data_IF_599829290340
#
_entry.id   IF_599829290340
#
_cell.length_a   1.000
_cell.length_b   1.000
_cell.length_c   1.000
_cell.angle_alpha   90.00
_cell.angle_beta   90.00
_cell.angle_gamma   90.00
#
_symmetry.space_group_name_H-M   'P 1'
#
loop_
_entity.id
_entity.type
_entity.pdbx_description
1 polymer ?
#
# COMPACT_ATOMS: atom_id res chain seq x y z
N UNK A 1 20.21 41.50 19.33
CA UNK A 1 18.63 41.28 18.89
C UNK A 1 18.70 39.91 18.66
N UNK A 2 18.16 39.38 19.64
CA UNK A 2 17.29 37.73 19.55
C UNK A 2 16.99 37.93 18.34
N UNK A 3 16.57 37.23 17.06
CA UNK A 3 16.15 37.20 16.34
C UNK A 3 14.70 35.73 16.84
N UNK A 4 13.35 36.61 17.63
CA UNK A 4 12.59 35.78 17.69
C UNK A 4 12.30 34.24 17.22
N UNK A 5 13.17 33.26 16.94
CA UNK A 5 12.68 32.01 16.35
C UNK A 5 11.37 31.88 15.79
N UNK A 6 11.02 31.38 15.05
CA UNK A 6 9.59 31.47 14.32
C UNK A 6 8.91 29.98 15.10
N UNK A 7 7.76 30.25 15.08
CA UNK A 7 6.78 28.68 16.34
C UNK A 7 7.93 27.60 15.27
N UNK A 8 7.58 27.75 13.99
CA UNK A 8 7.56 26.68 13.02
C UNK A 8 9.50 25.95 13.46
N UNK A 9 10.33 26.81 13.48
CA UNK A 9 11.79 26.69 14.14
C UNK A 9 11.96 26.08 14.99
N UNK A 10 11.31 26.42 16.19
CA UNK A 10 11.50 25.95 17.37
C UNK A 10 10.99 24.31 17.31
N UNK A 11 9.82 23.98 16.67
CA UNK A 11 9.21 23.07 16.40
C UNK A 11 9.85 22.08 15.81
N UNK A 12 10.23 21.86 14.31
CA UNK A 12 10.77 21.24 13.39
C UNK A 12 12.12 21.49 13.12
N UNK A 13 13.10 22.41 13.94
CA UNK A 13 14.36 22.67 14.19
C UNK A 13 15.01 22.91 12.66
N UNK A 14 14.81 23.39 11.54
CA UNK A 14 14.47 23.47 10.19
C UNK A 14 15.79 24.09 9.88
N UNK A 15 16.99 25.17 10.53
CA UNK A 15 18.25 25.88 10.18
C UNK A 15 19.15 24.28 10.62
N UNK A 16 18.50 23.88 11.65
CA UNK A 16 19.62 22.47 11.91
C UNK A 16 19.84 21.64 10.99
N UNK A 17 18.65 21.04 10.62
CA UNK A 17 18.21 20.15 9.05
C UNK A 17 18.74 20.74 8.33
N UNK A 18 19.40 22.06 7.97
CA UNK A 18 19.52 22.46 6.63
C UNK A 18 18.46 23.00 5.70
N UNK A 19 17.22 23.55 6.17
CA UNK A 19 16.08 23.32 5.07
C UNK A 19 15.19 24.68 5.63
N UNK A 20 14.53 25.17 4.78
CA UNK A 20 13.18 26.21 4.77
C UNK A 20 12.25 25.77 5.41
N UNK A 21 10.90 27.01 5.82
CA UNK A 21 9.48 26.57 5.28
C UNK A 21 9.00 26.23 3.80
N UNK A 22 9.88 27.30 3.04
CA UNK A 22 9.28 27.12 1.64
C UNK A 22 9.74 25.62 1.27
N UNK A 23 10.93 25.76 1.30
CA UNK A 23 11.61 24.35 1.12
C UNK A 23 10.52 22.50 1.68
N UNK A 24 10.16 22.52 2.74
CA UNK A 24 9.47 22.05 3.47
C UNK A 24 8.00 21.80 3.04
N UNK A 25 7.51 22.96 2.57
CA UNK A 25 6.13 22.61 2.12
C UNK A 25 5.88 22.22 0.73
N UNK A 26 7.33 22.85 -0.31
CA UNK A 26 6.69 22.58 -1.67
C UNK A 26 7.10 20.85 -1.36
N UNK A 27 7.77 20.40 -0.81
CA UNK A 27 8.23 18.86 -0.36
C UNK A 27 6.84 18.21 0.14
N UNK A 28 6.34 18.82 0.49
CA UNK A 28 5.24 18.31 1.43
C UNK A 28 3.93 17.77 0.41
N UNK A 29 3.85 19.21 -0.84
CA UNK A 29 3.05 19.72 -1.97
C UNK A 29 3.13 18.22 -2.98
N UNK A 30 5.26 18.10 -3.04
CA UNK A 30 5.62 16.95 -3.80
C UNK A 30 4.78 15.36 -3.25
N UNK A 31 4.86 15.35 -2.54
CA UNK A 31 5.01 14.04 -1.74
C UNK A 31 3.30 13.65 -1.28
N UNK A 32 2.56 14.51 -1.82
CA UNK A 32 0.95 14.44 -1.72
C UNK A 32 0.82 14.03 -2.91
N UNK A 33 0.83 14.72 -4.18
CA UNK A 33 0.85 14.73 -5.50
C UNK A 33 1.27 13.54 -5.68
N UNK A 34 2.45 12.68 -4.99
CA UNK A 34 2.80 11.32 -5.48
C UNK A 34 2.16 10.07 -5.13
N UNK A 35 1.18 10.82 -3.59
CA UNK A 35 0.68 9.15 -2.94
C UNK A 35 -0.81 9.80 -3.12
N UNK A 36 -1.73 10.60 -3.29
CA UNK A 36 -2.72 11.04 -3.36
C UNK A 36 -3.75 10.74 -3.97
N UNK A 37 -2.57 9.24 -4.88
CA UNK A 37 -3.71 7.58 -5.77
C UNK A 37 -4.34 6.96 -4.59
N UNK A 38 -4.11 7.10 -3.74
CA UNK A 38 -4.16 6.41 -2.33
C UNK A 38 -5.74 6.50 -1.70
N UNK A 39 -6.35 8.44 -2.31
CA UNK A 39 -7.48 8.07 -2.20
C UNK A 39 -8.53 7.50 -2.74
N UNK A 40 -8.33 7.34 -4.29
CA UNK A 40 -8.93 6.57 -5.39
C UNK A 40 -8.87 4.82 -5.10
N UNK A 41 -7.70 4.69 -5.03
CA UNK A 41 -7.57 3.44 -5.18
C UNK A 41 -7.85 2.29 -3.77
N UNK A 42 -7.24 3.00 -2.27
CA UNK A 42 -8.00 2.49 -0.88
C UNK A 42 -9.29 2.14 -1.26
N UNK A 43 -9.82 3.27 -1.56
CA UNK A 43 -11.48 2.90 -1.59
C UNK A 43 -12.09 1.97 -2.47
N UNK A 44 -10.91 1.83 -3.64
CA UNK A 44 -11.61 0.73 -4.65
C UNK A 44 -11.21 -0.60 -4.64
N UNK A 45 -10.50 -1.04 -3.52
CA UNK A 45 -9.90 -2.47 -2.97
C UNK A 45 -10.94 -2.70 -2.16
N UNK A 46 -11.24 -1.22 -0.72
CA UNK A 46 -12.11 -2.07 0.58
C UNK A 46 -13.12 -2.01 -0.02
N UNK A 47 -14.07 -1.41 -1.02
CA UNK A 47 -14.91 -1.82 -1.29
C UNK A 47 -15.22 -3.39 -1.87
N UNK A 48 -14.11 -3.91 -2.29
CA UNK A 48 -14.15 -4.94 -2.79
C UNK A 48 -14.35 -6.14 -1.52
N UNK A 49 -14.00 -5.80 -0.99
CA UNK A 49 -14.28 -6.28 0.64
C UNK A 49 -15.74 -6.36 1.10
N UNK A 50 -16.41 -5.47 0.53
CA UNK A 50 -18.12 -5.19 0.85
C UNK A 50 -18.09 -3.60 1.68
N UNK A 51 -16.84 -3.02 1.70
CA UNK A 51 -17.04 -2.16 2.78
C UNK A 51 -17.73 -0.58 2.26
N UNK A 52 -17.94 0.25 2.73
CA UNK A 52 -18.89 1.29 2.01
C UNK A 52 -18.01 2.75 1.84
N UNK A 53 -18.23 2.62 -0.10
CA UNK A 53 -16.65 3.35 -0.73
C UNK A 53 -16.54 4.34 -0.37
N UNK A 54 -17.59 5.30 -0.20
CA UNK A 54 -17.64 6.89 0.54
C UNK A 54 -16.94 6.70 2.29
N UNK A 55 -17.85 5.87 2.91
CA UNK A 55 -17.08 5.93 4.56
C UNK A 55 -15.53 5.33 4.42
N UNK A 56 -15.08 4.56 3.39
CA UNK A 56 -13.58 4.15 3.38
C UNK A 56 -12.51 5.28 2.70
N UNK A 57 -13.16 6.14 2.03
CA UNK A 57 -12.58 7.35 1.33
C UNK A 57 -11.96 8.79 2.79
N UNK A 58 -13.02 8.91 3.05
CA UNK A 58 -13.21 9.94 4.37
C UNK A 58 -12.12 8.98 5.50
N UNK A 59 -12.54 7.67 5.99
CA UNK A 59 -11.54 6.88 7.00
C UNK A 59 -10.10 7.06 6.11
N UNK A 60 -9.50 6.61 5.40
CA UNK A 60 -8.50 7.00 4.51
C UNK A 60 -7.67 8.26 4.76
N UNK A 61 -8.80 9.16 4.31
CA UNK A 61 -8.16 10.48 4.90
C UNK A 61 -7.75 10.63 5.95
N UNK A 62 -8.43 10.50 6.77
CA UNK A 62 -8.35 10.22 8.41
C UNK A 62 -6.85 10.29 8.97
N UNK A 63 -7.09 8.69 8.58
CA UNK A 63 -6.35 7.41 9.14
C UNK A 63 -4.81 8.09 8.20
N UNK A 64 -4.62 8.79 7.02
CA UNK A 64 -3.21 9.26 6.44
C UNK A 64 -3.10 10.64 7.55
N UNK A 65 -3.84 11.36 7.56
CA UNK A 65 -3.22 12.67 8.24
C UNK A 65 -3.41 12.36 9.38
N UNK A 66 -3.87 11.22 10.07
CA UNK A 66 -3.44 11.24 12.05
C UNK A 66 -2.00 10.46 11.58
N UNK A 67 -1.74 9.53 11.10
CA UNK A 67 -0.59 8.62 10.95
C UNK A 67 1.02 9.24 10.35
N UNK A 68 0.24 10.41 9.58
CA UNK A 68 1.32 11.74 9.09
C UNK A 68 1.66 12.80 10.07
N UNK A 69 0.81 12.87 10.64
CA UNK A 69 0.79 14.27 11.85
C UNK A 69 1.91 13.14 13.13
N UNK A 70 1.72 12.20 13.63
CA UNK A 70 2.12 11.59 14.58
C UNK A 70 3.89 10.87 13.93
N UNK A 71 4.04 10.70 12.33
CA UNK A 71 5.57 10.89 12.38
C UNK A 71 5.62 12.49 12.11
N UNK A 72 5.63 13.26 12.06
CA UNK A 72 5.98 14.85 12.06
C UNK A 72 6.48 15.12 13.37
N UNK A 73 5.31 14.54 14.37
CA UNK A 73 5.17 14.70 16.08
C UNK A 73 6.16 13.97 17.19
N UNK A 74 6.79 12.51 16.57
CA UNK A 74 7.15 11.55 17.49
C UNK A 74 8.68 11.40 16.80
N UNK A 75 8.96 11.77 15.48
CA UNK A 75 10.12 11.43 14.97
C UNK A 75 10.74 12.77 14.46
N UNK A 76 10.09 13.60 13.75
CA UNK A 76 10.17 15.03 12.83
C UNK A 76 10.81 14.53 11.39
N UNK A 77 10.68 13.26 10.86
CA UNK A 77 10.66 13.31 9.39
C UNK A 77 9.62 13.70 8.66
N UNK A 78 10.31 13.57 7.58
CA UNK A 78 9.48 13.87 6.04
C UNK A 78 8.61 12.90 5.71
N UNK A 79 8.40 12.07 6.48
CA UNK A 79 7.77 10.64 5.94
C UNK A 79 5.95 11.12 5.81
N UNK A 80 5.53 10.51 4.88
CA UNK A 80 3.80 10.38 4.92
C UNK A 80 3.71 8.77 4.99
N UNK A 81 2.01 9.17 5.68
CA UNK A 81 2.05 7.43 6.20
C UNK A 81 0.23 7.64 5.79
N UNK A 82 -0.19 6.33 5.34
CA UNK A 82 -1.08 6.12 4.66
C UNK A 82 -1.19 4.67 4.64
N UNK A 83 -2.80 4.27 4.67
CA UNK A 83 -2.97 2.86 3.93
C UNK A 83 -2.16 1.63 3.61
N UNK A 84 -1.39 1.10 3.41
CA UNK A 84 -0.55 0.37 2.95
C UNK A 84 -1.32 -0.25 1.54
N UNK A 85 -0.51 -0.25 0.66
CA UNK A 85 -1.16 -0.90 -1.10
C UNK A 85 -1.26 -2.43 -0.86
N UNK A 86 -0.29 -3.27 -0.38
CA UNK A 86 -0.05 -4.20 -0.12
C UNK A 86 -0.77 -4.85 1.01
N UNK A 87 -0.85 -4.85 2.04
CA UNK A 87 -1.82 -4.73 3.06
C UNK A 87 -3.12 -4.32 2.60
N UNK A 88 -3.64 -3.74 1.92
CA UNK A 88 -5.39 -3.64 1.66
C UNK A 88 -5.46 -4.44 1.03
N UNK A 89 -4.67 -4.96 -0.26
CA UNK A 89 -4.89 -6.47 -0.78
C UNK A 89 -4.48 -7.08 -0.12
N UNK A 90 -3.89 -7.97 0.67
CA UNK A 90 -3.89 -8.78 1.84
C UNK A 90 -5.38 -9.13 2.40
N UNK A 91 -5.87 -7.42 2.67
CA UNK A 91 -6.95 -7.31 3.36
C UNK A 91 -8.34 -7.64 2.97
N UNK A 92 -8.18 -7.00 1.88
CA UNK A 92 -9.52 -7.41 1.08
C UNK A 92 -9.58 -8.73 -0.03
N UNK A 93 -8.23 -8.98 -0.76
CA UNK A 93 -8.53 -10.23 -1.26
C UNK A 93 -8.19 -11.93 -0.71
N UNK A 94 -7.26 -11.66 0.06
CA UNK A 94 -6.98 -12.83 0.75
C UNK A 94 -7.85 -12.80 1.88
N UNK A 95 -7.81 -12.26 2.74
CA UNK A 95 -8.73 -12.29 4.05
C UNK A 95 -10.36 -12.53 3.93
N UNK A 96 -10.31 -11.47 3.47
CA UNK A 96 -11.88 -11.20 2.93
C UNK A 96 -12.51 -12.43 2.22
N UNK A 97 -12.13 -12.52 0.88
CA UNK A 97 -12.88 -12.63 -0.34
C UNK A 97 -12.29 -14.16 -0.77
N UNK A 98 -11.12 -14.94 -0.10
CA UNK A 98 -10.43 -16.15 -0.28
C UNK A 98 -10.20 -16.57 0.74
N UNK A 99 -10.34 -16.33 2.40
CA UNK A 99 -10.24 -16.92 3.60
C UNK A 99 -12.02 -16.94 3.91
N UNK A 100 -12.60 -16.01 3.71
CA UNK A 100 -14.07 -16.37 3.35
C UNK A 100 -14.30 -15.15 4.96
N UNK A 101 -13.36 -14.55 5.44
CA UNK A 101 -13.76 -13.62 6.67
C UNK A 101 -14.35 -12.56 6.68
N UNK A 102 -15.12 -12.07 7.54
CA UNK A 102 -15.54 -10.36 7.30
C UNK A 102 -14.71 -9.22 7.68
N UNK A 103 -14.74 -8.50 7.06
CA UNK A 103 -13.99 -7.24 6.65
C UNK A 103 -14.08 -6.53 8.67
N UNK A 104 -14.38 -7.26 9.73
CA UNK A 104 -15.08 -6.31 11.06
C UNK A 104 -13.64 -7.09 11.32
N UNK A 105 -13.87 -8.61 10.96
CA UNK A 105 -12.58 -9.49 11.70
C UNK A 105 -11.84 -9.23 11.01
N UNK A 106 -11.09 -8.52 9.78
CA UNK A 106 -10.00 -8.28 9.53
C UNK A 106 -9.46 -7.19 10.15
N UNK A 107 -10.18 -6.21 10.24
CA UNK A 107 -10.28 -4.91 11.19
C UNK A 107 -9.46 -5.32 12.57
N UNK A 108 -10.57 -6.08 13.18
CA UNK A 108 -9.86 -6.58 14.40
C UNK A 108 -8.49 -7.04 14.15
N UNK A 109 -8.28 -7.90 13.36
CA UNK A 109 -6.51 -8.36 13.66
C UNK A 109 -5.71 -7.23 13.18
N UNK A 110 -5.88 -5.95 12.45
CA UNK A 110 -5.06 -4.93 11.92
C UNK A 110 -5.17 -4.57 13.52
N UNK A 111 -6.22 -4.04 14.31
CA UNK A 111 -6.15 -3.26 15.59
C UNK A 111 -4.99 -4.19 16.62
N UNK A 112 -5.48 -5.51 16.97
CA UNK A 112 -4.62 -6.30 17.33
C UNK A 112 -2.90 -6.56 16.94
N UNK A 113 -2.56 -6.32 15.56
CA UNK A 113 -1.49 -5.89 15.24
C UNK A 113 -0.69 -4.89 15.32
N UNK A 114 -1.46 -3.78 15.24
CA UNK A 114 -1.41 -2.13 15.96
C UNK A 114 -0.80 -2.27 17.25
N UNK A 115 -2.02 -2.98 18.16
CA UNK A 115 -1.51 -2.75 19.71
C UNK A 115 -0.13 -3.73 20.13
N UNK A 116 -0.18 -4.78 19.28
CA UNK A 116 1.23 -5.36 19.15
C UNK A 116 2.24 -4.88 19.06
N UNK A 117 2.66 -3.93 17.74
CA UNK A 117 3.60 -3.20 17.84
C UNK A 117 3.90 -1.74 18.01
N UNK A 118 2.63 -1.34 19.48
CA UNK A 118 3.13 -0.21 20.18
C UNK A 118 3.83 -0.77 21.56
N UNK A 119 3.57 -2.00 21.75
CA UNK A 119 4.71 -2.70 22.79
C UNK A 119 5.81 -3.07 22.06
N UNK A 120 6.03 -3.96 20.85
CA UNK A 120 7.43 -4.08 20.32
C UNK A 120 8.24 -2.98 20.09
N UNK A 121 7.32 -1.83 19.80
CA UNK A 121 8.50 -0.43 19.11
C UNK A 121 8.53 0.58 20.56
N UNK A 122 8.26 0.20 22.05
CA UNK A 122 8.76 0.69 23.13
C UNK A 122 10.03 -0.28 23.64
N UNK A 123 10.29 -1.60 22.76
CA UNK A 123 11.37 -2.32 22.71
C UNK A 123 12.33 -2.05 21.51
N UNK A 124 13.50 -2.93 21.47
CA UNK A 124 13.88 -2.88 20.13
C UNK A 124 13.89 -4.08 19.32
N UNK A 125 12.79 -4.97 19.83
CA UNK A 125 12.46 -6.29 19.32
C UNK A 125 11.57 -6.18 17.98
N UNK A 126 11.26 -5.28 17.66
CA UNK A 126 10.73 -5.11 15.82
C UNK A 126 11.97 -5.10 15.13
N UNK A 127 12.71 -4.23 15.56
CA UNK A 127 14.20 -4.10 14.77
C UNK A 127 14.81 -5.50 15.00
N UNK A 128 14.80 -5.93 15.55
CA UNK A 128 15.87 -7.28 16.11
C UNK A 128 14.47 -8.38 15.25
N UNK A 129 13.74 -8.53 15.14
CA UNK A 129 13.17 -9.54 13.78
C UNK A 129 12.89 -9.26 13.09
N UNK A 130 13.39 -7.87 12.49
CA UNK A 130 13.74 -7.31 11.19
C UNK A 130 14.95 -8.24 10.75
N UNK A 131 15.65 -7.40 11.05
CA UNK A 131 16.98 -7.94 11.35
C UNK A 131 17.31 -9.71 11.22
N UNK A 132 16.45 -10.35 12.05
CA UNK A 132 16.62 -11.82 12.14
C UNK A 132 16.39 -12.11 10.49
N UNK A 133 15.76 -11.60 9.76
CA UNK A 133 15.49 -12.33 8.15
C UNK A 133 16.30 -11.76 7.62
N UNK A 134 16.71 -12.47 6.36
CA UNK A 134 17.74 -12.66 5.74
C UNK A 134 17.30 -11.51 4.32
N UNK A 135 18.35 -10.22 4.32
CA UNK A 135 18.12 -9.65 3.46
C UNK A 135 17.33 -9.53 1.98
N UNK A 136 17.76 -10.93 1.25
CA UNK A 136 17.33 -11.06 0.01
C UNK A 136 16.24 -11.64 0.35
N UNK A 137 15.81 -11.87 1.03
CA UNK A 137 14.43 -12.99 1.66
C UNK A 137 13.50 -11.43 1.51
N UNK A 138 13.73 -10.34 2.14
CA UNK A 138 13.33 -9.36 2.51
C UNK A 138 12.88 -8.45 1.17
N UNK A 139 13.76 -8.03 0.29
CA UNK A 139 14.09 -8.06 -1.35
C UNK A 139 13.02 -8.75 -1.78
N UNK A 140 12.94 -10.13 -1.86
CA UNK A 140 11.97 -10.88 -2.18
C UNK A 140 10.71 -11.19 -2.04
N UNK A 141 10.34 -10.57 -0.46
CA UNK A 141 9.10 -10.18 -0.70
C UNK A 141 8.32 -8.89 -1.16
N UNK A 142 8.83 -7.97 -1.02
CA UNK A 142 8.68 -6.86 -1.32
C UNK A 142 8.42 -6.56 -3.26
N UNK A 143 9.37 -7.35 -3.66
CA UNK A 143 9.40 -7.23 -5.11
C UNK A 143 7.91 -8.61 -5.41
N UNK A 144 7.54 -9.49 -4.67
CA UNK A 144 6.44 -10.65 -4.22
C UNK A 144 5.07 -9.85 -4.32
N UNK A 145 5.42 -8.29 -3.55
CA UNK A 145 4.10 -7.83 -2.91
C UNK A 145 3.89 -7.33 -4.18
N UNK A 146 5.08 -6.64 -4.97
CA UNK A 146 4.75 -5.93 -6.23
C UNK A 146 4.14 -6.36 -7.44
N UNK A 147 4.40 -7.96 -7.69
CA UNK A 147 3.51 -8.59 -8.60
C UNK A 147 2.62 -8.81 -8.56
N UNK A 148 2.25 -9.36 -6.77
CA UNK A 148 0.98 -9.09 -6.82
C UNK A 148 -0.39 -7.71 -6.64
N UNK A 149 0.44 -6.84 -6.25
CA UNK A 149 -0.10 -5.08 -6.49
C UNK A 149 -0.91 -5.41 -8.23
N UNK A 150 0.52 -5.94 -9.27
CA UNK A 150 -0.02 -5.50 -10.14
C UNK A 150 -0.62 -6.15 -10.96
N UNK A 151 -0.69 -8.02 -10.68
CA UNK A 151 -1.67 -8.63 -10.64
C UNK A 151 -3.14 -7.98 -10.54
N UNK A 152 -3.24 -7.59 -9.74
CA UNK A 152 -4.51 -7.08 -9.51
C UNK A 152 -5.14 -5.82 -9.99
N UNK A 153 -3.76 -5.09 -10.09
CA UNK A 153 -4.43 -4.12 -11.49
C UNK A 153 -4.60 -4.49 -12.63
N UNK A 154 -4.27 -5.50 -13.29
CA UNK A 154 -4.12 -6.41 -14.70
C UNK A 154 -5.86 -7.13 -14.63
N UNK A 155 -6.13 -7.52 -13.14
CA UNK A 155 -7.35 -8.64 -12.95
C UNK A 155 -8.53 -7.36 -13.11
N UNK A 156 -8.03 -6.47 -12.31
CA UNK A 156 -9.35 -5.34 -11.51
C UNK A 156 -9.80 -4.66 -13.20
N UNK A 157 -8.98 -4.70 -13.72
CA UNK A 157 -8.89 -3.54 -15.32
C UNK A 157 -9.68 -4.57 -16.06
N UNK A 158 -9.57 -6.00 -16.11
CA UNK A 158 -9.93 -7.27 -17.24
C UNK A 158 -9.06 -7.08 -18.15
N UNK A 159 -7.66 -6.49 -17.98
CA UNK A 159 -6.86 -6.89 -19.03
C UNK A 159 -6.28 -8.43 -18.92
N UNK A 160 -6.49 -8.82 -18.13
CA UNK A 160 -6.20 -10.53 -17.63
C UNK A 160 -7.42 -10.94 -17.08
N UNK A 161 -8.07 -12.22 -17.57
CA UNK A 161 -9.39 -12.25 -17.55
C UNK A 161 -9.35 -14.02 -17.09
N UNK A 162 -10.12 -14.60 -16.17
CA UNK A 162 -10.49 -15.91 -15.86
C UNK A 162 -10.51 -17.10 -16.93
N UNK A 163 -9.88 -18.15 -16.96
CA UNK A 163 -9.88 -18.75 -18.21
C UNK A 163 -10.27 -20.35 -17.77
N UNK A 164 -11.08 -21.47 -17.98
CA UNK A 164 -11.56 -22.45 -17.38
C UNK A 164 -9.94 -23.65 -17.98
N UNK A 165 -9.58 -23.23 -18.73
CA UNK A 165 -8.78 -24.28 -19.39
C UNK A 165 -6.85 -23.64 -19.38
N UNK A 166 -6.74 -22.13 -19.11
CA UNK A 166 -5.64 -21.88 -19.18
C UNK A 166 -5.01 -21.13 -17.51
N UNK A 167 -6.45 -21.10 -16.87
CA UNK A 167 -6.69 -20.51 -15.60
C UNK A 167 -6.61 -19.22 -15.56
N UNK A 168 -6.06 -18.26 -16.22
CA UNK A 168 -6.30 -16.29 -16.44
C UNK A 168 -5.81 -16.84 -18.49
N UNK A 169 -6.28 -16.04 -19.02
CA UNK A 169 -6.01 -15.54 -20.14
C UNK A 169 -5.88 -13.80 -20.57
N UNK A 170 -5.22 -13.26 -21.54
CA UNK A 170 -5.58 -11.88 -22.06
C UNK A 170 -6.97 -11.44 -22.66
N UNK A 171 -7.50 -10.57 -22.02
CA UNK A 171 -9.13 -9.74 -23.12
C UNK A 171 -9.07 -10.11 -24.13
N UNK A 172 -10.06 -10.92 -24.90
CA UNK A 172 -10.65 -10.91 -25.95
C UNK A 172 -11.44 -9.31 -26.58
N UNK A 173 -10.98 -8.90 -27.51
CA UNK A 173 -11.46 -7.62 -28.15
C UNK A 173 -12.67 -8.34 -29.01
N UNK A 174 -11.93 -9.15 -29.58
CA UNK A 174 -12.77 -10.04 -30.87
C UNK A 174 -14.25 -10.67 -29.80
N UNK A 175 -14.15 -11.46 -29.02
CA UNK A 175 -15.29 -11.84 -28.52
C UNK A 175 -16.47 -10.56 -27.71
N UNK A 176 -15.51 -9.72 -27.09
CA UNK A 176 -16.48 -8.41 -26.39
C UNK A 176 -17.15 -7.39 -27.56
N UNK A 177 -16.75 -7.90 -29.19
CA UNK A 177 -17.36 -7.16 -29.76
C UNK A 177 -18.56 -8.08 -30.60
N UNK A 178 -18.32 -9.62 -30.90
CA UNK A 178 -18.87 -10.32 -31.01
C UNK A 178 -20.26 -10.22 -29.99
N UNK A 179 -19.96 -10.73 -28.31
CA UNK A 179 -20.88 -10.54 -27.44
C UNK A 179 -21.59 -9.07 -27.80
N UNK A 180 -21.42 -8.06 -28.43
CA UNK A 180 -21.77 -6.60 -27.99
C UNK A 180 -21.07 -5.89 -26.97
N UNK A 181 -20.46 -6.16 -25.77
CA UNK A 181 -20.27 -5.99 -24.35
C UNK A 181 -18.56 -4.82 -25.24
N UNK A 182 -18.23 -4.58 -25.81
CA UNK A 182 -16.80 -3.53 -26.39
C UNK A 182 -17.53 -2.50 -25.78
N UNK A 183 -18.55 -1.64 -25.43
CA UNK A 183 -19.04 -0.36 -25.36
C UNK A 183 -18.96 -0.27 -23.72
N UNK A 184 -19.17 -1.40 -22.97
CA UNK A 184 -19.35 -1.81 -21.84
C UNK A 184 -17.61 -1.93 -21.30
N UNK A 185 -17.16 -2.96 -21.54
CA UNK A 185 -16.20 -3.93 -21.10
C UNK A 185 -14.95 -3.57 -21.64
N UNK A 186 -15.03 -3.62 -23.46
CA UNK A 186 -13.98 -3.62 -23.95
C UNK A 186 -13.39 -1.98 -24.01
N UNK A 187 -14.23 -1.26 -23.93
CA UNK A 187 -13.37 0.40 -24.66
C UNK A 187 -12.40 0.45 -22.68
N UNK A 188 -13.54 -0.20 -21.30
CA UNK A 188 -12.53 0.16 -20.33
C UNK A 188 -11.20 -0.37 -20.14
N UNK A 189 -11.35 -1.43 -21.14
CA UNK A 189 -9.52 -2.39 -20.96
C UNK A 189 -8.54 -1.16 -22.18
N UNK A 190 -9.31 -1.34 -22.82
CA UNK A 190 -8.53 0.34 -24.24
C UNK A 190 -7.78 1.05 -23.22
N UNK A 191 -9.17 1.87 -22.40
CA UNK A 191 -8.65 2.94 -21.29
C UNK A 191 -7.65 3.06 -20.82
N UNK A 192 -7.65 1.60 -19.68
CA UNK A 192 -6.74 0.91 -18.79
C UNK A 192 -5.26 0.86 -19.49
N UNK A 193 -5.17 0.04 -20.83
CA UNK A 193 -3.99 0.13 -21.35
C UNK A 193 -3.45 1.28 -21.77
N UNK A 194 -4.19 2.58 -22.54
CA UNK A 194 -3.57 3.65 -22.57
C UNK A 194 -3.10 4.28 -21.12
N UNK A 195 -3.53 4.28 -20.32
CA UNK A 195 -3.41 4.93 -18.85
C UNK A 195 -2.30 4.52 -18.36
N UNK A 196 -1.96 2.64 -18.46
CA UNK A 196 -0.46 1.97 -18.26
C UNK A 196 0.78 3.27 -19.16
N UNK A 197 0.04 2.77 -20.30
CA UNK A 197 1.11 3.50 -21.41
C UNK A 197 1.42 4.89 -21.10
N UNK A 198 0.56 5.86 -20.86
CA UNK A 198 0.51 6.99 -20.68
C UNK A 198 1.77 7.55 -19.08
N UNK A 199 1.32 6.70 -18.00
CA UNK A 199 1.75 6.65 -16.72
C UNK A 199 3.10 5.96 -16.97
N UNK A 200 3.84 5.12 -17.59
CA UNK A 200 4.58 4.91 -17.88
C UNK A 200 5.86 6.13 -18.85
N UNK A 201 5.36 6.90 -19.58
CA UNK A 201 5.84 7.84 -20.48
C UNK A 201 5.81 8.70 -19.47
N UNK A 202 5.06 9.06 -18.53
CA UNK A 202 5.50 10.19 -17.65
C UNK A 202 6.46 9.94 -16.77
N UNK A 203 7.16 8.91 -16.08
CA UNK A 203 7.77 8.28 -15.80
C UNK A 203 8.84 8.38 -16.18
N UNK A 204 9.48 8.23 -17.12
CA UNK A 204 10.09 8.33 -18.40
C UNK A 204 11.01 9.72 -18.01
N UNK A 205 9.69 10.41 -18.71
CA UNK A 205 9.43 11.78 -18.49
C UNK A 205 9.77 12.79 -17.63
N UNK A 206 10.27 12.20 -15.83
CA UNK A 206 10.53 12.07 -14.72
C UNK A 206 9.37 13.26 -14.09
N UNK A 207 7.77 13.08 -14.65
CA UNK A 207 7.39 14.09 -14.03
C UNK A 207 6.95 13.66 -12.92
N UNK A 208 6.54 14.57 -11.74
CA UNK A 208 6.46 14.52 -10.49
C UNK A 208 4.51 14.41 -10.81
N UNK A 209 4.40 13.08 -9.75
CA UNK A 209 3.22 12.80 -9.35
C UNK A 209 2.81 12.09 -10.75
N UNK A 210 3.31 11.52 -11.24
CA UNK A 210 3.41 10.32 -12.14
C UNK A 210 1.64 9.78 -12.54
N UNK A 211 1.54 8.69 -11.17
CA UNK A 211 0.90 8.08 -10.99
C UNK A 211 -0.69 8.59 -11.29
N UNK A 212 -0.61 9.68 -10.21
CA UNK A 212 -1.89 10.96 -10.18
C UNK A 212 -2.59 11.06 -11.77
N UNK A 213 -1.30 11.40 -12.63
CA UNK A 213 -1.83 12.16 -13.69
C UNK A 213 -1.92 11.05 -14.45
N UNK A 214 -1.43 9.62 -14.51
CA UNK A 214 -2.28 8.67 -15.37
C UNK A 214 -3.23 8.43 -14.82
N UNK A 215 -3.80 8.12 -13.64
CA UNK A 215 -5.40 8.25 -13.52
C UNK A 215 -6.19 9.17 -13.78
N UNK A 216 -5.82 10.58 -13.50
CA UNK A 216 -6.56 11.78 -14.06
C UNK A 216 -6.82 11.73 -15.73
N UNK A 217 -5.62 11.64 -16.65
CA UNK A 217 -5.85 11.16 -17.46
C UNK A 217 -6.85 9.65 -18.10
N UNK A 218 -6.47 8.75 -17.37
CA UNK A 218 -7.36 7.39 -17.87
C UNK A 218 -9.26 8.07 -17.80
N UNK A 219 -8.58 8.59 -16.29
CA UNK A 219 -10.47 8.72 -15.85
C UNK A 219 -10.90 10.38 -17.28
N UNK A 220 -10.68 11.31 -17.00
CA UNK A 220 -10.76 12.17 -18.24
C UNK A 220 -10.98 11.24 -19.80
N UNK A 221 -10.22 10.29 -19.88
CA UNK A 221 -10.70 9.86 -21.38
C UNK A 221 -11.83 8.87 -20.85
N UNK A 222 -12.24 8.31 -19.75
CA UNK A 222 -13.64 7.78 -19.60
C UNK A 222 -14.59 8.90 -19.83
N UNK A 223 -14.51 9.58 -19.00
CA UNK A 223 -15.56 10.59 -19.23
C UNK A 223 -15.82 11.36 -20.87
N UNK A 224 -14.48 11.41 -21.62
CA UNK A 224 -15.00 11.69 -22.89
C UNK A 224 -16.08 10.45 -23.40
N UNK A 225 -15.45 9.49 -23.62
CA UNK A 225 -15.88 7.95 -24.03
C UNK A 225 -17.27 8.44 -23.41
N UNK A 226 -17.69 8.18 -22.52
CA UNK A 226 -18.87 8.33 -21.57
C UNK A 226 -20.22 8.97 -22.35
N UNK A 227 -19.10 10.37 -22.64
CA UNK A 227 -20.17 11.58 -22.99
C UNK A 227 -20.17 11.63 -24.27
N UNK A 228 -19.81 10.66 -25.01
CA UNK A 228 -19.80 10.80 -26.39
C UNK A 228 -20.51 9.18 -26.55
N UNK A 229 -21.02 8.61 -25.57
CA UNK A 229 -21.95 7.32 -26.16
C UNK A 229 -20.73 6.13 -26.33
N UNK A 230 -19.30 6.46 -26.68
CA UNK A 230 -18.46 5.62 -26.93
C UNK A 230 -18.16 4.43 -25.58
N UNK A 231 -18.37 4.80 -24.39
CA UNK A 231 -18.46 3.87 -22.74
C UNK A 231 -19.48 3.90 -22.66
N UNK A 232 -20.77 3.03 -22.36
CA UNK A 232 -21.97 2.64 -21.95
C UNK A 232 -21.96 2.56 -20.71
N UNK A 233 -22.13 2.78 -19.63
CA UNK A 233 -22.15 2.47 -18.48
C UNK A 233 -23.27 1.35 -17.73
N UNK A 234 -23.39 0.13 -17.40
CA UNK A 234 -23.83 -0.50 -16.89
C UNK A 234 -23.56 -1.30 -15.19
N UNK A 235 -23.91 -0.51 -14.39
CA UNK A 235 -23.80 -1.26 -13.01
C UNK A 235 -24.41 -2.36 -12.54
N UNK A 236 -25.27 -3.32 -13.77
CA UNK A 236 -25.98 -4.72 -13.19
C UNK A 236 -24.40 -5.89 -13.50
N UNK A 237 -23.76 -5.01 -14.31
CA UNK A 237 -22.57 -5.87 -14.98
C UNK A 237 -21.21 -5.00 -14.54
N UNK A 238 -21.09 -3.95 -13.34
CA UNK A 238 -20.22 -3.51 -12.92
C UNK A 238 -19.28 -2.53 -13.91
N UNK A 239 -20.26 -1.93 -14.48
CA UNK A 239 -19.90 -0.80 -14.96
C UNK A 239 -20.55 -0.05 -14.54
N UNK A 240 -19.89 1.10 -13.84
CA UNK A 240 -20.20 2.26 -13.12
C UNK A 240 -19.99 3.59 -14.16
N UNK A 241 -20.77 4.99 -14.05
CA UNK A 241 -20.66 6.51 -14.57
C UNK A 241 -19.09 6.19 -14.43
N UNK A 242 -18.35 7.75 -15.18
CA UNK A 242 -17.26 8.35 -14.66
C UNK A 242 -17.53 9.55 -14.39
N UNK A 243 -18.87 9.60 -14.60
CA UNK A 243 -19.38 11.40 -14.04
C UNK A 243 -19.48 11.40 -12.66
N UNK A 244 -18.73 12.61 -12.10
CA UNK A 244 -18.99 13.06 -10.64
C UNK A 244 -20.42 13.43 -10.06
N UNK A 245 -20.70 12.67 -9.20
CA UNK A 245 -22.11 12.61 -8.65
C UNK A 245 -22.25 14.28 -8.12
N UNK A 246 -22.78 15.40 -8.61
CA UNK A 246 -22.84 16.69 -8.49
C UNK A 246 -24.53 17.33 -7.60
N UNK A 247 -25.27 15.96 -8.04
CA UNK A 247 -26.42 16.07 -7.78
C UNK A 247 -27.07 16.98 -7.01
N UNK A 248 -26.56 16.45 -5.30
CA UNK A 248 -26.73 17.61 -4.34
C UNK A 248 -25.72 18.73 -4.45
N UNK A 249 -25.29 19.71 -5.48
CA UNK A 249 -24.88 20.83 -4.99
C UNK A 249 -23.18 20.80 -4.51
N UNK A 250 -23.61 21.99 -3.52
CA UNK A 250 -22.51 22.09 -2.43
C UNK A 250 -22.22 21.10 -1.27
N UNK A 251 -23.39 20.24 -1.34
CA UNK A 251 -23.70 19.42 -0.23
C UNK A 251 -22.99 18.03 -0.87
N UNK A 252 -22.20 17.94 -1.90
CA UNK A 252 -21.59 16.52 -2.73
C UNK A 252 -20.58 16.87 -2.26
N UNK A 253 -20.14 18.27 -1.24
CA UNK A 253 -18.38 18.45 -1.36
C UNK A 253 -18.63 17.60 0.49
N UNK A 254 -19.28 17.64 0.91
CA UNK A 254 -19.10 17.33 2.29
C UNK A 254 -18.89 15.57 2.60
N UNK A 255 -17.40 15.52 3.77
CA UNK A 255 -17.46 14.28 3.34
C UNK A 255 -18.61 12.94 3.82
N UNK A 256 -17.71 11.96 3.13
CA UNK A 256 -18.97 10.90 3.58
C UNK A 256 -18.99 10.41 5.00
N UNK A 257 -20.08 10.08 5.89
CA UNK A 257 -20.10 9.77 7.16
C UNK A 257 -19.26 8.27 7.34
N UNK A 258 -18.30 8.50 8.02
CA UNK A 258 -17.63 7.07 8.70
C UNK A 258 -18.34 6.26 9.44
N UNK A 259 -19.56 6.34 10.18
CA UNK A 259 -20.47 5.75 10.72
C UNK A 259 -20.56 4.39 10.54
N UNK A 260 -20.46 4.04 9.40
CA UNK A 260 -20.60 2.42 9.04
C UNK A 260 -19.25 1.20 9.16
N UNK A 261 -17.98 2.43 10.05
CA UNK A 261 -17.34 2.18 9.77
C UNK A 261 -16.22 1.32 10.77
N UNK A 262 -16.08 2.81 11.65
CA UNK A 262 -15.69 3.22 12.82
C UNK A 262 -16.32 2.28 14.11
N UNK A 263 -15.04 1.61 14.66
CA UNK A 263 -15.33 0.76 15.53
C UNK A 263 -15.92 -0.38 15.32
N UNK A 264 -16.46 -0.55 13.79
CA UNK A 264 -16.71 -2.10 14.11
C UNK A 264 -15.41 -2.83 13.76
N UNK A 265 -15.05 -3.98 14.66
CA UNK A 265 -14.04 -4.63 15.27
C UNK A 265 -15.24 -5.95 16.00
N UNK A 266 -14.49 -6.48 15.14
CA UNK A 266 -15.09 -8.08 15.32
C UNK A 266 -13.95 -9.04 15.98
N UNK A 267 -13.93 -9.33 17.45
CA UNK A 267 -12.98 -10.14 18.14
C UNK A 267 -13.50 -11.66 18.76
N UNK A 268 -14.82 -12.01 17.42
CA UNK A 268 -15.38 -13.39 18.13
C UNK A 268 -14.47 -14.42 17.57
N UNK A 269 -13.65 -14.56 16.68
CA UNK A 269 -12.67 -15.31 15.99
C UNK A 269 -11.15 -15.32 16.64
N UNK A 270 -10.59 -14.06 17.89
CA UNK A 270 -9.36 -14.44 18.16
C UNK A 270 -8.70 -15.02 18.67
N UNK A 271 -9.35 -16.25 19.44
CA UNK A 271 -9.10 -17.27 20.09
C UNK A 271 -8.44 -18.27 18.82
N UNK A 272 -8.95 -18.41 17.70
CA UNK A 272 -8.46 -19.38 17.11
C UNK A 272 -7.21 -19.70 16.17
N UNK A 273 -7.10 -20.49 15.64
CA UNK A 273 -5.81 -20.40 14.91
C UNK A 273 -5.83 -19.66 13.72
N UNK A 274 -6.59 -19.46 13.08
CA UNK A 274 -6.85 -19.04 11.56
C UNK A 274 -6.49 -17.21 11.55
N UNK A 275 -7.11 -16.72 12.92
CA UNK A 275 -7.34 -15.58 13.28
C UNK A 275 -5.58 -15.27 13.75
N UNK A 276 -4.74 -15.91 14.17
CA UNK A 276 -3.42 -16.35 14.48
C UNK A 276 -2.59 -16.37 13.64
N UNK A 277 -3.12 -16.49 12.22
CA UNK A 277 -2.24 -16.56 10.88
C UNK A 277 -2.30 -15.56 10.39
N UNK A 278 -3.51 -15.51 10.45
CA UNK A 278 -3.53 -13.53 9.32
C UNK A 278 -3.33 -12.54 10.08
N UNK A 279 -3.30 -12.97 11.43
CA UNK A 279 -2.50 -11.71 12.48
C UNK A 279 -1.23 -11.62 12.36
N UNK A 280 -0.65 -12.64 12.36
CA UNK A 280 0.74 -13.18 11.80
C UNK A 280 1.40 -12.75 10.63
N UNK A 281 0.68 -13.02 9.61
CA UNK A 281 0.43 -12.22 8.00
C UNK A 281 0.45 -11.07 7.85
N UNK A 282 -0.51 -9.96 8.68
CA UNK A 282 -0.64 -8.78 8.32
C UNK A 282 1.02 -8.29 9.41
N UNK A 283 1.37 -8.60 10.48
CA UNK A 283 2.44 -8.27 11.25
C UNK A 283 4.29 -8.68 10.40
N UNK A 284 4.28 -9.30 9.45
CA UNK A 284 5.21 -9.66 9.19
C UNK A 284 5.07 -8.93 7.51
N UNK A 285 3.83 -8.66 6.60
CA UNK A 285 3.48 -8.12 5.52
C UNK A 285 4.39 -6.21 6.29
N UNK A 286 3.60 -5.76 7.21
CA UNK A 286 4.02 -4.55 7.76
C UNK A 286 5.11 -4.01 8.37
N UNK A 287 6.07 -5.52 8.49
CA UNK A 287 7.26 -5.36 9.40
C UNK A 287 8.33 -4.93 8.01
N UNK A 288 7.75 -5.59 6.76
CA UNK A 288 8.63 -5.07 5.90
C UNK A 288 8.42 -4.26 4.96
N UNK A 289 7.02 -4.01 4.71
CA UNK A 289 6.80 -2.30 4.24
C UNK A 289 7.03 -1.26 4.67
N UNK A 290 6.98 -1.01 6.11
CA UNK A 290 7.69 0.32 7.10
C UNK A 290 9.31 0.29 7.15
N UNK A 291 9.53 -0.80 7.76
CA UNK A 291 11.15 -0.67 7.66
C UNK A 291 11.89 -0.97 6.34
N UNK A 292 11.08 -1.52 5.38
CA UNK A 292 11.88 -1.17 3.80
C UNK A 292 12.12 -0.25 3.29
N UNK A 293 10.39 0.58 3.65
CA UNK A 293 10.85 2.26 3.37
C UNK A 293 10.85 3.15 4.13
N UNK A 294 11.10 2.65 5.45
CA UNK A 294 12.05 3.75 6.19
C UNK A 294 13.37 4.15 5.85
N UNK A 295 13.60 2.58 6.05
CA UNK A 295 15.39 2.37 5.44
C UNK A 295 15.64 3.05 4.22
N UNK A 296 15.23 2.46 3.23
CA UNK A 296 15.16 2.58 1.81
C UNK A 296 15.46 4.17 1.78
N UNK A 297 13.89 5.30 2.08
CA UNK A 297 13.94 6.68 1.35
C UNK A 297 15.18 7.38 2.35
N UNK A 298 14.93 6.98 3.76
CA UNK A 298 16.33 7.89 5.15
C UNK A 298 17.50 7.58 4.29
N UNK A 299 17.75 6.27 3.22
CA UNK A 299 18.92 6.03 2.39
C UNK A 299 19.38 7.02 1.49
N UNK A 300 18.28 7.78 0.55
CA UNK A 300 18.52 8.31 -0.44
C UNK A 300 17.94 10.10 0.04
N UNK A 301 17.85 10.20 1.48
CA UNK A 301 17.99 11.24 2.17
C UNK A 301 19.61 11.82 2.94
N UNK A 302 20.41 10.81 2.75
CA UNK A 302 21.35 10.86 3.50
C UNK A 302 20.95 11.07 4.91
N UNK A 303 20.05 10.45 5.85
CA UNK A 303 19.44 10.61 6.93
C UNK A 303 20.12 9.35 7.89
N UNK A 304 20.66 8.25 7.42
CA UNK A 304 21.28 7.31 8.17
C UNK A 304 22.63 7.83 8.90
N UNK A 305 22.82 7.40 9.74
CA UNK A 305 24.21 7.21 10.90
C UNK A 305 25.11 6.78 9.98
N UNK A 306 26.58 6.57 10.34
CA UNK A 306 28.01 5.40 9.78
C UNK A 306 27.54 4.15 10.09
N UNK A 307 26.16 4.01 11.11
CA UNK A 307 26.81 2.30 11.03
C UNK A 307 25.18 2.25 10.24
N UNK A 308 24.85 2.74 9.46
CA UNK A 308 23.47 2.95 8.17
C UNK A 308 22.33 2.30 9.04
N UNK A 309 21.92 2.97 10.37
CA UNK A 309 20.70 3.05 11.28
C UNK A 309 20.44 4.33 11.25
N UNK A 310 19.08 4.49 10.83
CA UNK A 310 18.43 5.47 11.16
C UNK A 310 17.94 6.26 12.67
N UNK A 311 18.46 7.12 12.78
CA UNK A 311 18.24 7.90 14.13
C UNK A 311 16.87 7.78 14.52
N UNK A 312 16.44 8.25 15.85
CA UNK A 312 14.99 8.28 16.38
C UNK A 312 14.01 6.92 15.34
N UNK A 313 14.54 5.76 14.98
CA UNK A 313 13.84 4.90 14.31
C UNK A 313 12.35 4.64 15.31
N UNK A 314 13.05 4.87 16.39
CA UNK A 314 11.43 4.36 17.42
C UNK A 314 10.23 5.29 17.67
N UNK A 315 10.88 6.54 17.28
CA UNK A 315 9.21 7.27 17.66
C UNK A 315 8.58 7.45 16.08
N UNK A 316 9.38 6.99 14.57
CA UNK A 316 8.69 6.27 13.72
C UNK A 316 8.08 5.48 13.32
N UNK A 317 8.45 4.19 14.37
CA UNK A 317 7.94 2.78 14.49
C UNK A 317 6.62 3.16 15.00
N UNK A 318 6.67 3.74 16.45
CA UNK A 318 5.83 3.79 17.43
C UNK A 318 4.34 5.06 16.64
N UNK A 319 5.16 6.13 15.82
CA UNK A 319 3.91 6.18 14.98
C UNK A 319 3.02 5.68 13.77
N UNK A 320 4.29 4.42 13.44
CA UNK A 320 3.67 3.88 12.13
C UNK A 320 2.32 2.62 13.00
N UNK A 321 2.85 2.35 14.06
CA UNK A 321 1.86 1.46 15.00
C UNK A 321 0.72 1.77 15.97
N UNK A 322 0.51 3.14 16.21
CA UNK A 322 -0.59 4.12 16.61
C UNK A 322 -1.16 4.13 15.54
N UNK A 323 -0.67 4.55 14.39
CA UNK A 323 -1.38 4.82 13.06
C UNK A 323 -2.13 3.74 12.94
N UNK A 324 -1.79 2.80 12.44
CA UNK A 324 -2.41 1.28 12.27
C UNK A 324 -3.73 0.90 13.43
N UNK A 325 -3.31 1.25 14.46
CA UNK A 325 -4.17 0.94 16.02
C UNK A 325 -5.51 1.53 15.03
N UNK A 326 -4.93 3.27 15.33
CA UNK A 326 -6.17 4.09 15.14
C UNK A 326 -6.66 4.13 13.27
N UNK A 327 -6.00 3.51 12.63
CA UNK A 327 -6.44 3.29 11.38
C UNK A 327 -7.77 2.43 11.58
N UNK A 328 -7.14 0.82 11.98
CA UNK A 328 -8.37 0.28 12.21
C UNK A 328 -9.56 0.42 12.81
N UNK A 329 -9.36 1.04 13.80
CA UNK A 329 -11.15 1.55 14.47
C UNK A 329 -11.60 2.43 13.26
N UNK A 330 -10.83 3.55 12.66
CA UNK A 330 -11.25 4.29 11.22
C UNK A 330 -11.97 3.17 10.36
N UNK A 331 -11.98 2.05 10.54
CA UNK A 331 -12.19 1.42 9.55
C UNK A 331 -11.21 1.24 8.11
N UNK A 332 -10.23 1.36 8.30
CA UNK A 332 -9.22 1.14 7.51
C UNK A 332 -7.90 -0.03 7.83
N UNK A 333 -6.80 -0.59 6.68
CA UNK A 333 -6.09 -1.51 7.05
C UNK A 333 -5.03 -0.73 7.60
N UNK A 334 -3.92 -1.91 7.95
CA UNK A 334 -2.57 -1.09 8.65
C UNK A 334 -2.16 0.20 7.38
N UNK A 335 -1.44 0.91 8.41
CA UNK A 335 -1.23 2.39 8.34
C UNK A 335 0.06 2.24 7.80
N UNK A 336 0.99 2.51 7.10
CA UNK A 336 2.18 2.25 7.29
C UNK A 336 2.82 3.66 6.56
N UNK A 337 4.40 3.75 6.45
CA UNK A 337 5.40 4.90 6.09
C UNK A 337 5.26 4.60 4.39
N UNK A 338 5.14 5.46 3.58
CA UNK A 338 4.69 5.56 1.70
C UNK A 338 6.25 5.97 1.58
N UNK A 339 6.80 4.47 0.08
CA UNK A 339 8.01 5.01 -0.56
C UNK A 339 7.82 6.51 -1.10
N UNK A 340 7.13 6.84 -1.50
CA UNK A 340 6.39 7.86 -2.51
C UNK A 340 6.99 9.48 -1.66
N UNK A 341 7.42 9.87 -0.14
CA UNK A 341 7.72 10.14 0.85
C UNK A 341 9.11 10.77 0.31
N UNK A 342 9.87 9.50 -0.53
CA UNK A 342 11.27 10.08 -1.33
C UNK A 342 10.76 11.47 -2.27
N UNK A 343 9.93 11.47 -3.21
CA UNK A 343 9.78 12.47 -3.78
C UNK A 343 9.86 13.76 -3.17
N UNK A 344 9.45 14.07 -1.69
CA UNK A 344 9.89 14.98 -1.25
C UNK A 344 10.81 15.25 -0.67
N UNK A 345 11.70 13.97 -0.41
CA UNK A 345 13.05 13.95 0.23
C UNK A 345 14.08 14.58 -0.43
N UNK A 346 13.45 14.62 -2.13
CA UNK A 346 14.41 14.58 -3.29
C UNK A 346 14.42 16.29 -3.52
N UNK A 347 13.03 16.81 -3.14
CA UNK A 347 12.88 18.48 -3.55
C UNK A 347 13.42 19.02 -1.98
N UNK A 348 13.87 18.30 -1.13
CA UNK A 348 14.85 19.36 0.13
C UNK A 348 13.96 18.82 1.30
N UNK A 349 12.96 18.31 1.52
CA UNK A 349 12.22 18.13 2.65
C UNK A 349 13.04 17.03 3.52
N UNK A 350 13.39 17.60 4.35
CA UNK A 350 13.97 17.20 5.77
C UNK A 350 13.18 16.85 7.17
N UNK A 351 12.31 17.55 7.44
CA UNK A 351 12.02 17.48 8.76
C UNK A 351 10.45 17.34 9.10
N UNK A 352 9.99 17.15 9.87
CA UNK A 352 8.22 16.53 10.25
C UNK A 352 7.11 18.02 9.58
N UNK A 353 7.62 19.03 9.09
CA UNK A 353 6.55 20.01 8.81
C UNK A 353 6.60 19.90 7.34
N UNK A 354 7.51 18.84 6.44
CA UNK A 354 6.92 18.29 5.63
C UNK A 354 5.53 17.17 5.36
N UNK A 355 5.75 16.81 6.39
CA UNK A 355 4.67 15.08 6.91
C UNK A 355 3.38 15.93 7.16
N UNK A 356 3.70 17.23 7.75
CA UNK A 356 2.75 18.07 8.28
C UNK A 356 1.69 19.21 7.27
N UNK A 357 3.05 19.01 5.98
CA UNK A 357 1.63 19.28 5.14
C UNK A 357 1.30 18.57 4.07
N UNK A 358 1.96 17.42 4.33
CA UNK A 358 0.79 16.34 3.82
C UNK A 358 -0.36 15.91 4.12
N UNK A 359 0.06 16.16 5.70
CA UNK A 359 -1.07 15.69 6.66
C UNK A 359 -2.51 16.85 6.54
N UNK A 360 -2.42 17.54 5.94
CA UNK A 360 -2.93 19.07 6.10
C UNK A 360 -3.80 19.13 4.34
N UNK A 361 -3.18 18.53 3.35
CA UNK A 361 -3.48 18.31 2.01
C UNK A 361 -4.65 16.74 2.16
N UNK A 362 -4.45 15.91 3.38
CA UNK A 362 -5.44 14.89 3.18
C UNK A 362 -6.56 15.51 3.66
N UNK A 363 -6.56 16.43 4.82
CA UNK A 363 -8.23 16.69 5.30
C UNK A 363 -8.85 17.26 4.01
N UNK A 364 -7.66 18.09 3.39
CA UNK A 364 -8.49 19.18 2.09
C UNK A 364 -8.98 18.44 1.01
N UNK A 365 -8.47 17.28 1.09
CA UNK A 365 -8.60 16.49 -0.09
C UNK A 365 -10.71 15.74 0.27
N UNK A 366 -10.58 15.82 1.53
CA UNK A 366 -11.82 15.39 1.73
C UNK A 366 -12.96 16.07 0.94
N UNK A 367 -13.02 17.24 0.87
CA UNK A 367 -13.79 18.44 0.36
C UNK A 367 -13.65 17.74 -1.04
N UNK A 368 -12.82 17.26 -1.93
CA UNK A 368 -12.78 16.32 -3.18
C UNK A 368 -13.44 15.34 -3.59
N UNK A 369 -14.34 15.11 -2.16
CA UNK A 369 -14.92 13.61 -2.54
C UNK A 369 -15.26 13.03 -3.49
N UNK A 370 -16.35 14.24 -4.01
CA UNK A 370 -17.17 13.67 -5.21
C UNK A 370 -15.98 13.16 -6.72
N UNK A 371 -15.42 13.66 -6.76
CA UNK A 371 -14.09 13.62 -7.93
C UNK A 371 -13.22 12.41 -7.28
N UNK A 372 -13.01 11.75 -6.18
CA UNK A 372 -12.45 10.55 -5.87
C UNK A 372 -13.56 9.43 -5.60
N UNK A 373 -14.46 9.74 -5.57
CA UNK A 373 -15.55 8.81 -5.85
C UNK A 373 -15.94 8.18 -7.26
N UNK A 374 -15.96 9.67 -8.09
CA UNK A 374 -16.77 8.95 -9.62
C UNK A 374 -15.78 8.38 -10.49
N UNK A 375 -13.79 8.57 -9.62
CA UNK A 375 -12.73 7.74 -10.30
C UNK A 375 -13.22 6.03 -10.26
N UNK A 376 -13.35 5.49 -11.62
CA UNK A 376 -13.45 3.82 -11.96
C UNK A 376 -12.53 3.01 -11.30
N UNK A 377 -12.48 1.96 -11.52
CA UNK A 377 -11.43 1.07 -11.34
C UNK A 377 -10.40 0.85 -12.40
N UNK A 378 -11.06 0.74 -13.70
CA UNK A 378 -9.76 0.86 -15.11
C UNK A 378 -8.80 2.09 -15.18
N UNK A 379 -9.57 3.61 -14.16
CA UNK A 379 -8.48 4.16 -14.28
C UNK A 379 -7.78 4.31 -12.65
N UNK A 380 -7.68 3.57 -11.84
CA UNK A 380 -6.81 3.28 -10.85
C UNK A 380 -5.75 2.05 -10.85
N UNK A 381 -6.08 1.52 -12.04
CA UNK A 381 -5.45 0.00 -12.85
C UNK A 381 -3.80 0.41 -13.06
N UNK A 382 -3.99 1.27 -13.88
CA UNK A 382 -2.50 1.96 -13.93
C UNK A 382 -1.50 2.54 -12.84
N UNK A 383 -2.32 3.05 -11.67
CA UNK A 383 -1.59 2.97 -10.49
C UNK A 383 -1.04 2.15 -9.94
N UNK A 384 -1.89 0.69 -9.65
CA UNK A 384 -1.93 -0.33 -9.08
C UNK A 384 -0.42 -1.24 -9.81
N UNK A 385 -0.66 -1.41 -11.41
CA UNK A 385 0.43 -1.81 -12.07
C UNK A 385 1.78 -1.48 -12.18
N UNK A 386 1.63 -0.12 -12.01
CA UNK A 386 3.35 1.06 -11.75
C UNK A 386 3.28 1.06 -10.61
N UNK A 387 2.94 0.79 -9.12
CA UNK A 387 3.15 0.76 -7.85
C UNK A 387 3.66 -0.74 -8.08
N UNK A 388 3.32 -1.66 -8.52
CA UNK A 388 3.70 -3.13 -8.61
C UNK A 388 5.15 -3.36 -9.15
N UNK A 389 5.18 -2.53 -10.19
CA UNK A 389 6.70 -2.70 -11.12
C UNK A 389 7.81 -2.16 -9.91
N UNK A 390 7.31 -0.89 -9.23
CA UNK A 390 8.53 0.27 -8.12
C UNK A 390 8.88 -0.74 -6.96
N UNK A 391 7.93 -1.53 -6.87
CA UNK A 391 7.64 -2.62 -5.67
C UNK A 391 8.60 -3.60 -6.04
N UNK A 392 8.40 -3.89 -7.35
CA UNK A 392 9.14 -5.28 -8.05
C UNK A 392 10.63 -5.03 -8.82
N UNK A 393 11.07 -4.11 -8.77
CA UNK A 393 12.62 -3.34 -8.89
C UNK A 393 13.61 -3.87 -7.53
N UNK A 394 12.70 -4.04 -6.37
CA UNK A 394 13.68 -4.47 -5.55
C UNK A 394 14.10 -5.77 -6.00
N UNK A 395 14.05 -6.73 -6.70
CA UNK A 395 14.49 -7.88 -6.97
C UNK A 395 15.93 -7.39 -8.17
N UNK A 396 16.37 -6.82 -8.16
CA UNK A 396 17.55 -6.29 -8.78
C UNK A 396 18.59 -6.21 -7.71
N UNK A 397 17.89 -6.20 -6.67
CA UNK A 397 19.15 -6.30 -5.09
C UNK A 397 19.24 -7.64 -5.12
N UNK A 398 18.71 -8.51 -5.80
CA UNK A 398 18.75 -9.90 -4.91
C UNK A 398 19.88 -10.89 -5.50
N UNK A 399 20.88 -11.20 -4.58
CA UNK A 399 21.95 -12.03 -5.36
C UNK A 399 21.22 -13.40 -5.39
N UNK A 400 21.23 -13.61 -7.16
CA UNK A 400 20.77 -15.07 -7.39
C UNK A 400 21.96 -16.21 -7.93
N UNK A 401 23.48 -15.28 -7.44
CA UNK A 401 24.32 -16.63 -7.57
C UNK A 401 24.81 -17.42 -6.59
N UNK A 402 23.96 -17.14 -5.24
CA UNK A 402 23.92 -18.29 -4.00
C UNK A 402 22.18 -18.78 -4.10
N UNK A 403 22.34 -20.25 -4.88
CA UNK A 403 21.38 -21.13 -4.63
C UNK A 403 20.27 -21.17 -3.36
N UNK A 404 21.17 -21.03 -2.65
CA UNK A 404 20.19 -21.59 -1.32
C UNK A 404 19.62 -20.02 -0.47
N UNK A 405 20.04 -18.65 -1.64
CA UNK A 405 19.37 -17.98 -1.03
C UNK A 405 18.43 -17.57 -2.55
N UNK A 406 18.48 -17.83 -3.45
CA UNK A 406 18.17 -17.57 -4.91
C UNK A 406 16.78 -18.77 -4.99
N UNK A 407 16.97 -19.45 -4.41
CA UNK A 407 15.64 -20.32 -5.00
C UNK A 407 14.80 -20.26 -3.48
N UNK A 408 14.85 -19.92 -2.61
CA UNK A 408 13.71 -19.24 -1.71
C UNK A 408 13.47 -18.34 -1.45
N UNK A 409 13.98 -17.09 -2.73
CA UNK A 409 13.55 -15.91 -3.28
C UNK A 409 12.80 -15.87 -4.30
N UNK A 410 13.34 -16.42 -4.77
CA UNK A 410 12.39 -16.75 -6.67
C UNK A 410 10.49 -17.60 -5.92
N UNK A 411 10.47 -18.67 -5.13
CA UNK A 411 9.48 -19.36 -4.53
C UNK A 411 8.79 -18.26 -3.61
N UNK A 412 9.34 -17.41 -3.04
CA UNK A 412 8.41 -16.22 -2.18
C UNK A 412 7.44 -15.13 -3.34
N UNK A 413 8.48 -14.79 -4.48
CA UNK A 413 8.19 -13.56 -5.28
C UNK A 413 6.82 -14.30 -6.18
N UNK A 414 6.96 -15.69 -6.61
CA UNK A 414 6.09 -16.63 -7.75
C UNK A 414 4.79 -16.67 -6.82
N UNK A 415 4.69 -17.27 -5.69
CA UNK A 415 3.74 -17.76 -5.04
C UNK A 415 2.73 -16.83 -5.09
N UNK A 416 3.00 -15.43 -4.66
CA UNK A 416 2.24 -14.56 -4.33
C UNK A 416 1.29 -13.86 -5.47
N UNK A 417 1.53 -13.90 -6.72
CA UNK A 417 0.33 -13.71 -7.80
C UNK A 417 -0.33 -14.65 -8.06
N UNK A 418 0.47 -16.14 -7.82
CA UNK A 418 -0.03 -17.46 -8.59
C UNK A 418 -1.06 -17.98 -6.90
N UNK A 419 -0.88 -17.83 -5.85
CA UNK A 419 -1.66 -18.20 -5.25
C UNK A 419 -2.58 -17.21 -4.88
N UNK A 420 -2.69 -16.08 -5.17
CA UNK A 420 -3.18 -14.89 -4.99
C UNK A 420 -3.26 -14.80 -2.95
N UNK A 421 -1.94 -14.76 -2.88
CA UNK A 421 -2.24 -14.56 -1.46
C UNK A 421 -0.49 -14.30 -1.09
N UNK A 422 -0.34 -12.92 -0.34
CA UNK A 422 0.82 -12.64 0.18
C UNK A 422 1.49 -13.57 1.45
N UNK A 423 0.73 -13.68 1.94
CA UNK A 423 1.40 -14.97 2.99
C UNK A 423 1.74 -16.41 2.93
N UNK A 424 1.01 -16.71 1.30
CA UNK A 424 1.67 -17.94 0.66
C UNK A 424 2.82 -17.36 0.36
N UNK A 425 3.14 -16.40 -0.33
CA UNK A 425 4.28 -16.23 -0.64
C UNK A 425 5.61 -15.86 0.33
N UNK A 426 5.10 -15.31 1.48
CA UNK A 426 6.46 -15.61 2.92
C UNK A 426 6.20 -16.75 3.08
N UNK A 427 5.57 -17.79 2.88
CA UNK A 427 5.59 -18.83 3.81
C UNK A 427 6.69 -19.92 3.15
N UNK A 428 6.31 -19.65 1.37
CA UNK A 428 6.66 -20.58 0.73
C UNK A 428 8.49 -20.33 0.69
N UNK A 429 8.74 -18.50 0.82
CA UNK A 429 9.98 -18.43 0.99
C UNK A 429 10.71 -18.52 2.39
N UNK A 430 10.07 -18.38 3.83
CA UNK A 430 10.85 -19.29 4.38
C UNK A 430 11.00 -20.23 4.53
N UNK A 431 9.66 -21.53 4.42
CA UNK A 431 10.31 -22.58 4.55
C UNK A 431 11.35 -23.03 3.57
N UNK A 432 11.40 -22.78 2.30
CA UNK A 432 11.86 -23.14 1.66
C UNK A 432 13.58 -22.75 1.94
N UNK A 433 13.94 -21.27 2.81
CA UNK A 433 15.10 -20.87 2.87
C UNK A 433 15.82 -21.99 4.20
N UNK A 434 14.61 -22.08 5.32
CA UNK A 434 15.10 -23.12 6.33
C UNK A 434 15.63 -24.45 6.02
N UNK A 435 14.62 -25.30 5.43
CA UNK A 435 15.20 -26.54 4.58
C UNK A 435 16.26 -26.50 4.29
N UNK A 436 16.14 -25.31 2.86
CA UNK A 436 17.57 -25.54 1.70
C UNK A 436 18.52 -25.47 2.87
N UNK A 437 19.02 -24.46 3.53
CA UNK A 437 20.12 -24.02 4.13
C UNK A 437 20.51 -25.29 5.16
N UNK A 438 19.53 -25.51 5.99
CA UNK A 438 19.70 -26.97 6.59
C UNK A 438 20.69 -27.68 5.72
N UNK A 439 19.78 -27.91 4.63
CA UNK A 439 20.29 -29.55 4.08
C UNK A 439 21.84 -29.03 3.31
N UNK A 440 21.81 -27.99 2.84
CA UNK A 440 23.36 -27.39 2.56
C UNK A 440 24.50 -27.45 3.35
N UNK A 441 23.92 -27.36 4.80
CA UNK A 441 24.65 -27.29 6.27
C UNK A 441 25.31 -25.97 6.17
N UNK A 442 24.32 -24.75 5.68
CA UNK A 442 24.61 -23.60 6.43
C UNK A 442 23.49 -22.87 7.24
N UNK A 443 23.34 -23.88 8.56
CA UNK A 443 22.36 -23.21 9.70
C UNK A 443 22.89 -22.25 10.59
N UNK A 444 24.05 -21.62 10.04
CA UNK A 444 24.88 -20.48 10.76
C UNK A 444 23.76 -19.35 10.13
N UNK A 445 23.64 -19.25 8.74
CA UNK A 445 22.62 -18.49 8.18
C UNK A 445 21.01 -18.28 8.81
N UNK A 446 20.63 -19.62 9.44
CA UNK A 446 19.23 -19.53 9.88
C UNK A 446 19.07 -18.83 11.47
N UNK A 447 18.33 -17.87 11.38
CA UNK A 447 18.17 -17.31 12.90
C UNK A 447 17.16 -18.19 13.40
N UNK A 448 17.02 -18.58 14.98
CA UNK A 448 16.06 -19.24 15.98
C UNK A 448 14.42 -18.75 15.30
N UNK A 449 14.21 -17.38 15.01
CA UNK A 449 12.93 -16.98 14.97
C UNK A 449 12.72 -17.77 13.05
N UNK A 450 13.18 -17.90 12.24
CA UNK A 450 13.58 -18.57 10.97
C UNK A 450 12.63 -20.08 10.94
N UNK A 451 13.16 -20.68 11.84
CA UNK A 451 12.48 -21.80 12.50
C UNK A 451 11.12 -21.95 13.19
N UNK A 452 11.04 -20.86 13.76
CA UNK A 452 10.02 -20.87 14.52
C UNK A 452 8.85 -20.38 13.33
N UNK A 453 8.74 -19.73 12.50
CA UNK A 453 8.18 -19.07 11.53
C UNK A 453 8.32 -20.44 10.31
N UNK A 454 8.95 -20.92 10.23
CA UNK A 454 8.88 -22.35 9.10
C UNK A 454 7.69 -23.16 9.94
N UNK A 455 7.96 -23.64 11.31
CA UNK A 455 6.97 -24.58 11.90
C UNK A 455 5.92 -23.85 12.11
N UNK A 456 5.79 -22.97 11.60
CA UNK A 456 4.64 -22.55 12.28
C UNK A 456 3.77 -22.42 10.78
N UNK A 457 4.47 -21.88 10.01
CA UNK A 457 3.97 -21.97 8.45
C UNK A 457 3.76 -23.52 8.11
N UNK A 458 3.83 -24.67 8.28
CA UNK A 458 4.28 -25.82 8.02
C UNK A 458 3.06 -26.55 8.60
N UNK A 459 2.66 -25.86 10.04
CA UNK A 459 1.66 -26.25 10.98
C UNK A 459 0.35 -25.78 10.45
N UNK A 460 0.40 -24.67 9.35
CA UNK A 460 -0.64 -23.37 9.13
C UNK A 460 -1.32 -24.82 7.63
N UNK A 461 -0.46 -25.08 7.02
CA UNK A 461 -0.65 -25.95 5.71
C UNK A 461 -1.06 -27.91 6.28
N UNK A 462 -0.90 -28.09 7.53
CA UNK A 462 -1.05 -29.30 7.87
C UNK A 462 -2.94 -29.08 8.69
N UNK A 463 -3.12 -27.81 9.54
CA UNK A 463 -4.29 -27.94 10.07
C UNK A 463 -5.44 -27.37 9.38
N UNK A 464 -5.06 -26.75 8.40
CA UNK A 464 -5.75 -26.10 7.09
C UNK A 464 -6.12 -26.17 6.16
#
# INVERSE_FOLDING_TARGET
MQKETSLLERVFHLSENGTSVKTEIMAGITTFMTMAYILAVNPAIMSAAGMDKGAVLTATAIAGFLGTVLMAVFSNYPFALAPGMGLNAFFAFTVVKQMGYTWEMALAAVFVEGVIFIVLSLTNVREAIFNAIPLNLKKAVSAGIGLFICFIGLTGAQIIVGNPATKISLFSFKQAMLAGTFHTTGITVVLAILGVLFTAFLMVAKVRGNILWGILFTWILGILCEVTGLYVPDPAHGAFSTLPNLSAGLASFAPASISPLIGELDFSQVATFNFVVVLLAFLFVDIFDTLGTLIGVSSKANMLDDEGRLPRIKGALMADAVATTAGAVLGVSTTTTYVESAAGVSEGGRTGLTAMTVAVLFILSLFLSPFFMAIPAFATAPALITVGFLMFTAVAGIDFTDMTEAIPCYLAIIAMPFAYSIAEGISFGVISYVIINTLAGKTEKISPLMYILAVLFILKYILL
#
